data_IF_301916945297
#
_entry.id   IF_301916945297
#
_cell.length_a   1.000
_cell.length_b   1.000
_cell.length_c   1.000
_cell.angle_alpha   90.00
_cell.angle_beta   90.00
_cell.angle_gamma   90.00
#
_symmetry.space_group_name_H-M   'P 1'
#
loop_
_entity.id
_entity.type
_entity.pdbx_description
1 polymer ?
#
# COMPACT_ATOMS: atom_id res chain seq x y z
N UNK A 1 12.70 -3.40 -27.05
CA UNK A 1 12.79 -2.37 -26.07
C UNK A 1 11.50 -2.36 -24.84
N UNK A 2 12.05 -2.29 -23.56
CA UNK A 2 11.17 -2.85 -22.76
C UNK A 2 10.30 -1.33 -22.30
N UNK A 3 8.87 -1.41 -22.58
CA UNK A 3 8.09 -0.27 -22.12
C UNK A 3 8.84 0.03 -20.25
N UNK A 4 8.61 1.38 -20.38
CA UNK A 4 8.61 1.42 -18.75
C UNK A 4 7.43 1.57 -17.95
N UNK A 5 7.15 0.70 -17.02
CA UNK A 5 5.77 1.30 -16.07
C UNK A 5 5.36 2.45 -16.21
N UNK A 6 4.31 2.35 -16.01
CA UNK A 6 3.50 3.65 -15.65
C UNK A 6 2.75 3.50 -14.50
N UNK A 7 2.60 4.34 -13.60
CA UNK A 7 2.04 4.34 -12.58
C UNK A 7 0.37 4.09 -11.81
N UNK A 8 0.42 3.98 -13.36
CA UNK A 8 -1.16 2.70 -13.04
C UNK A 8 -0.93 1.76 -13.27
N UNK A 9 0.42 1.23 -13.97
CA UNK A 9 0.31 -0.18 -13.60
C UNK A 9 0.64 -0.94 -12.19
N UNK A 10 1.87 -0.46 -11.65
CA UNK A 10 2.09 -0.09 -10.48
C UNK A 10 0.60 -0.03 -8.95
N UNK A 11 -0.01 0.81 -9.50
CA UNK A 11 -1.69 1.06 -8.91
C UNK A 11 -2.00 -0.87 -8.84
N UNK A 12 -2.27 -1.17 -10.19
CA UNK A 12 -3.37 -2.24 -10.67
C UNK A 12 -2.55 -3.23 -10.29
N UNK A 13 -0.98 -3.14 -9.96
CA UNK A 13 -0.55 -4.74 -9.18
C UNK A 13 -0.74 -4.67 -8.21
N UNK A 14 -0.75 -3.55 -7.16
CA UNK A 14 -0.32 -3.37 -5.55
C UNK A 14 -2.45 -3.68 -5.46
N UNK A 15 -3.07 -3.66 -6.13
CA UNK A 15 -4.68 -3.69 -6.32
C UNK A 15 -4.71 -4.69 -6.34
N UNK A 16 -4.49 -5.67 -7.30
CA UNK A 16 -4.79 -7.08 -7.56
C UNK A 16 -4.10 -8.14 -6.31
N UNK A 17 -2.30 -7.85 -5.98
CA UNK A 17 -2.01 -8.08 -5.06
C UNK A 17 -2.64 -8.24 -3.69
N UNK A 18 -3.29 -7.01 -3.23
CA UNK A 18 -4.11 -6.90 -2.13
C UNK A 18 -5.71 -7.55 -2.56
N UNK A 19 -6.59 -7.99 -3.36
CA UNK A 19 -7.77 -8.45 -3.58
C UNK A 19 -7.18 -10.01 -3.23
N UNK A 20 -6.17 -10.93 -4.02
CA UNK A 20 -5.41 -11.95 -3.71
C UNK A 20 -5.50 -12.64 -2.15
N UNK A 21 -4.51 -11.16 -1.33
CA UNK A 21 -4.29 -11.45 0.16
C UNK A 21 -5.95 -11.22 1.02
N UNK A 22 -6.57 -10.91 0.40
CA UNK A 22 -7.89 -10.45 0.58
C UNK A 22 -8.53 -11.81 0.54
N UNK A 23 -8.60 -12.34 -0.53
CA UNK A 23 -9.27 -13.78 -0.59
C UNK A 23 -8.76 -14.62 0.04
N UNK A 24 -7.83 -14.58 0.04
CA UNK A 24 -6.91 -15.73 1.07
C UNK A 24 -7.27 -15.90 2.42
N UNK A 25 -7.43 -14.51 3.43
CA UNK A 25 -7.83 -14.28 4.38
C UNK A 25 -9.42 -14.97 4.56
N UNK A 26 -10.26 -14.49 3.25
CA UNK A 26 -11.83 -14.85 3.22
C UNK A 26 -11.25 -16.28 3.33
N UNK A 27 -10.45 -16.87 2.67
CA UNK A 27 -10.30 -18.59 2.41
C UNK A 27 -10.15 -18.89 3.49
N UNK A 28 -9.16 -19.08 5.17
CA UNK A 28 -8.89 -19.26 5.90
C UNK A 28 -9.95 -19.00 7.29
N UNK A 29 -11.08 -17.92 6.57
CA UNK A 29 -12.33 -18.29 7.51
C UNK A 29 -11.95 -16.62 8.40
N UNK A 30 -11.35 -15.66 8.14
CA UNK A 30 -10.86 -14.16 8.86
C UNK A 30 -12.01 -13.56 8.07
N UNK A 31 -13.24 -13.65 8.72
CA UNK A 31 -14.44 -12.86 8.74
C UNK A 31 -14.51 -11.25 8.18
N UNK A 32 -13.73 -10.48 7.10
CA UNK A 32 -13.95 -9.36 6.21
C UNK A 32 -14.91 -8.15 7.79
N UNK A 33 -13.90 -7.73 7.62
CA UNK A 33 -14.44 -6.14 8.55
C UNK A 33 -15.36 -5.48 7.83
N UNK A 34 -16.55 -5.67 8.39
CA UNK A 34 -18.08 -4.51 7.70
C UNK A 34 -17.87 -3.60 6.84
N UNK A 35 -18.26 -3.00 5.58
CA UNK A 35 -17.63 -2.48 4.72
C UNK A 35 -17.84 -1.01 5.22
N UNK A 36 -16.39 -0.53 5.67
CA UNK A 36 -16.46 0.98 5.63
C UNK A 36 -16.44 1.89 4.23
N UNK A 37 -17.48 2.93 4.59
CA UNK A 37 -17.24 4.04 3.64
C UNK A 37 -16.25 4.22 2.61
N UNK A 38 -14.91 3.92 3.42
CA UNK A 38 -13.72 4.14 2.96
C UNK A 38 -12.74 3.18 2.82
N UNK A 39 -13.33 2.34 1.82
CA UNK A 39 -12.18 1.03 1.57
C UNK A 39 -10.90 1.33 1.96
N UNK A 40 -10.37 0.00 2.75
CA UNK A 40 -8.79 -0.22 3.02
C UNK A 40 -7.87 -0.07 1.86
N UNK A 41 -8.46 -0.92 1.03
CA UNK A 41 -7.76 -1.12 -0.55
C UNK A 41 -7.43 0.46 -0.70
N UNK A 42 -8.77 1.62 -0.84
CA UNK A 42 -8.14 2.98 -1.15
C UNK A 42 -7.10 3.69 -0.55
N UNK A 43 -7.23 3.34 0.73
CA UNK A 43 -5.98 4.22 1.64
C UNK A 43 -4.96 3.66 1.57
N UNK A 44 -4.70 2.44 1.00
CA UNK A 44 -2.76 1.85 1.01
C UNK A 44 -2.85 2.81 -0.68
N UNK A 45 -3.16 2.94 -1.25
CA UNK A 45 -2.81 3.56 -2.44
C UNK A 45 -2.38 5.33 -2.20
N UNK A 46 -3.53 5.44 -1.62
CA UNK A 46 -3.86 7.03 -1.25
C UNK A 46 -2.21 7.12 -0.32
N UNK A 47 -1.64 6.02 0.96
CA UNK A 47 -0.78 6.86 1.45
C UNK A 47 0.51 6.40 1.08
N UNK A 48 0.46 5.28 0.11
CA UNK A 48 1.57 4.97 -0.87
C UNK A 48 1.46 6.43 -1.73
N UNK A 49 0.94 7.25 -2.18
CA UNK A 49 1.10 8.37 -2.80
C UNK A 49 1.66 9.38 -1.96
N UNK A 50 1.06 9.57 -0.57
CA UNK A 50 1.71 10.39 0.05
C UNK A 50 3.09 10.13 0.52
N UNK A 51 3.64 8.97 0.46
CA UNK A 51 5.12 8.70 0.81
C UNK A 51 5.86 9.26 -0.16
N UNK A 52 5.39 8.76 -1.47
CA UNK A 52 6.33 9.74 -2.66
C UNK A 52 6.56 10.81 -3.14
N UNK A 53 5.76 11.41 -2.33
CA UNK A 53 5.32 12.78 -2.35
C UNK A 53 6.18 13.48 -0.86
N UNK A 54 6.54 12.47 -0.19
CA UNK A 54 7.04 13.30 1.25
C UNK A 54 5.85 13.82 2.12
N UNK A 55 4.91 13.95 1.65
CA UNK A 55 4.06 13.67 2.72
C UNK A 55 2.91 13.20 3.75
N UNK A 56 4.20 13.50 5.42
CA UNK A 56 3.96 12.57 5.93
C UNK A 56 2.67 12.63 7.60
N UNK A 57 2.73 14.23 7.52
CA UNK A 57 1.74 15.08 8.07
C UNK A 57 0.48 15.02 7.88
N UNK A 58 -0.62 13.64 8.64
CA UNK A 58 -1.92 14.24 8.78
C UNK A 58 -2.89 15.07 8.14
N UNK A 59 -2.49 16.14 8.71
CA UNK A 59 -2.70 17.74 8.24
C UNK A 59 -2.64 18.42 7.06
N UNK A 60 -1.46 17.87 6.63
CA UNK A 60 -0.98 17.86 5.23
C UNK A 60 -1.66 17.48 4.08
N UNK A 61 -1.86 15.81 4.33
CA UNK A 61 -2.15 15.11 3.50
C UNK A 61 -3.79 15.26 3.34
N UNK A 62 -4.60 16.13 4.30
CA UNK A 62 -5.99 15.98 4.36
C UNK A 62 -6.06 17.65 3.54
N UNK A 63 -5.02 18.32 3.45
CA UNK A 63 -5.19 19.79 3.10
C UNK A 63 -4.93 19.38 1.75
N UNK A 64 -4.22 18.66 1.51
CA UNK A 64 -3.57 18.29 -0.14
C UNK A 64 -4.52 17.73 -0.76
N UNK A 65 -5.11 16.22 -0.13
CA UNK A 65 -6.33 16.04 -0.80
C UNK A 65 -7.51 16.46 -1.02
N UNK A 66 -7.77 18.09 -0.44
CA UNK A 66 -8.74 18.94 -0.43
C UNK A 66 -8.24 19.96 -1.49
N UNK A 67 -6.80 19.95 -2.42
CA UNK A 67 -6.58 20.83 -3.30
C UNK A 67 -6.67 19.91 -4.77
N UNK A 68 -6.92 17.98 -4.91
CA UNK A 68 -6.59 17.37 -5.89
C UNK A 68 -8.15 17.29 -5.67
N UNK A 69 -9.27 17.31 -6.17
CA UNK A 69 -10.45 16.91 -6.29
C UNK A 69 -10.08 15.72 -7.40
N UNK A 70 -9.07 15.59 -8.53
CA UNK A 70 -9.02 14.60 -9.47
C UNK A 70 -8.91 13.18 -8.67
N UNK A 71 -7.39 13.30 -8.00
CA UNK A 71 -7.19 12.13 -6.94
C UNK A 71 -8.28 11.73 -6.05
N UNK A 72 -9.22 12.32 -5.83
CA UNK A 72 -10.66 11.92 -5.02
C UNK A 72 -11.39 10.96 -5.72
N UNK A 73 -11.39 11.53 -7.57
CA UNK A 73 -12.10 10.55 -8.47
C UNK A 73 -11.12 9.09 -8.74
N UNK A 74 -10.01 9.10 -8.52
CA UNK A 74 -8.92 7.83 -8.70
C UNK A 74 -9.19 6.98 -7.68
N UNK A 75 -9.41 7.97 -6.43
CA UNK A 75 -9.48 6.65 -5.01
C UNK A 75 -11.49 6.47 -4.87
N UNK A 76 -11.89 6.74 -5.54
CA UNK A 76 -13.49 6.38 -5.36
C UNK A 76 -14.39 7.26 -4.36
N UNK A 77 -13.64 8.25 -4.07
CA UNK A 77 -14.05 9.14 -2.77
C UNK A 77 -15.01 10.15 -3.42
N UNK A 78 -16.09 10.21 -3.01
CA UNK A 78 -17.04 11.61 -3.19
C UNK A 78 -16.73 12.49 -2.35
N UNK A 79 -15.87 12.46 -1.48
CA UNK A 79 -15.65 13.76 -0.26
C UNK A 79 -14.19 12.98 0.12
N UNK A 80 -13.28 14.36 1.18
CA UNK A 80 -12.35 13.70 1.39
C UNK A 80 -12.61 13.34 2.83
N UNK A 81 -12.45 12.36 2.97
CA UNK A 81 -11.79 11.45 4.57
C UNK A 81 -11.52 13.11 5.59
N UNK A 82 -12.22 12.55 6.79
CA UNK A 82 -11.58 13.93 7.59
C UNK A 82 -10.41 13.45 8.37
N UNK A 83 -9.32 14.11 8.83
CA UNK A 83 -8.08 14.39 9.17
C UNK A 83 -7.81 13.10 10.15
N UNK A 84 -8.86 13.05 11.31
CA UNK A 84 -9.04 11.41 12.03
C UNK A 84 -9.35 10.41 11.51
N UNK A 85 -10.14 10.67 10.49
CA UNK A 85 -9.90 9.19 9.67
C UNK A 85 -8.68 9.47 9.02
N UNK A 86 -8.13 9.92 8.62
CA UNK A 86 -6.84 9.27 8.12
C UNK A 86 -5.76 8.84 8.82
N UNK A 87 -5.72 9.27 9.77
CA UNK A 87 -4.80 9.13 10.90
C UNK A 87 -5.36 7.93 11.81
N UNK A 88 -6.27 7.63 11.83
CA UNK A 88 -6.98 6.22 12.58
C UNK A 88 -6.43 5.15 11.10
N UNK A 89 -7.01 5.30 10.12
CA UNK A 89 -6.51 4.58 8.85
C UNK A 89 -4.89 4.10 8.83
N UNK A 90 -4.08 5.08 8.81
CA UNK A 90 -3.03 4.65 8.88
C UNK A 90 -2.80 3.82 9.63
N UNK A 91 -2.82 4.21 11.25
CA UNK A 91 -2.82 3.43 12.36
C UNK A 91 -3.42 1.89 11.92
N UNK A 92 -4.18 1.61 11.44
CA UNK A 92 -5.28 0.29 11.10
C UNK A 92 -4.19 -0.12 10.45
N UNK A 93 -3.55 -0.07 9.16
CA UNK A 93 -3.33 -0.33 8.04
C UNK A 93 -1.78 -0.78 8.36
N UNK A 94 -1.20 -0.42 9.73
CA UNK A 94 0.13 -1.20 9.88
C UNK A 94 -0.30 -2.76 10.00
N UNK A 95 -0.52 -3.31 10.52
CA UNK A 95 -1.22 -4.63 10.85
C UNK A 95 -1.77 -5.26 9.39
N UNK A 96 -2.48 -4.61 9.00
CA UNK A 96 -2.75 -4.90 7.21
C UNK A 96 -1.62 -4.84 6.56
N UNK A 97 -0.61 -4.07 6.40
CA UNK A 97 0.32 -3.72 5.45
C UNK A 97 1.82 -5.22 5.95
N UNK A 98 1.99 -5.19 7.44
CA UNK A 98 2.61 -6.60 8.13
C UNK A 98 2.23 -7.85 7.35
N UNK A 99 0.81 -8.12 7.29
CA UNK A 99 0.28 -9.47 6.91
C UNK A 99 0.09 -9.51 5.59
N UNK A 100 0.18 -8.44 4.91
CA UNK A 100 0.01 -8.37 3.44
C UNK A 100 1.68 -8.55 2.69
N UNK A 101 2.88 -7.87 3.30
CA UNK A 101 4.33 -7.99 3.02
C UNK A 101 4.39 -9.56 3.45
N UNK A 102 4.30 -10.22 4.54
CA UNK A 102 4.27 -11.77 4.78
C UNK A 102 3.77 -12.76 3.75
N UNK A 103 2.46 -12.18 3.42
CA UNK A 103 1.61 -12.87 2.45
C UNK A 103 2.68 -13.19 0.85
N UNK A 104 2.95 -11.61 0.46
CA UNK A 104 3.76 -11.66 -0.68
C UNK A 104 5.17 -11.96 -0.52
N UNK A 105 5.75 -12.28 0.85
CA UNK A 105 6.64 -12.82 1.01
C UNK A 105 7.03 -14.50 0.58
N UNK A 106 5.77 -15.62 1.08
CA UNK A 106 5.32 -15.95 0.92
C UNK A 106 5.14 -16.66 -0.32
N UNK A 107 4.04 -15.68 -1.17
CA UNK A 107 3.62 -16.13 -2.69
C UNK A 107 4.65 -16.05 -3.77
N UNK A 108 5.11 -15.11 -2.90
CA UNK A 108 6.79 -14.36 -4.23
C UNK A 108 7.91 -15.27 -4.14
N UNK A 109 8.21 -16.59 -3.46
CA UNK A 109 8.75 -17.45 -3.61
C UNK A 109 8.53 -18.67 -5.17
N UNK A 110 6.58 -18.47 -4.92
CA UNK A 110 6.80 -19.12 -5.88
C UNK A 110 6.73 -18.87 -7.82
N UNK A 111 6.76 -17.31 -7.39
CA UNK A 111 6.73 -16.55 -8.85
C UNK A 111 7.61 -16.84 -9.67
N UNK A 112 8.89 -17.19 -9.32
CA UNK A 112 9.93 -17.81 -10.52
C UNK A 112 10.90 -18.15 -9.37
N UNK A 113 11.77 -19.34 -10.23
CA UNK A 113 12.84 -19.86 -9.72
C UNK A 113 13.80 -18.60 -9.44
N UNK A 114 14.08 -17.48 -9.61
CA UNK A 114 14.94 -16.77 -9.39
C UNK A 114 14.71 -16.08 -8.07
N UNK A 115 13.50 -16.18 -7.40
CA UNK A 115 12.76 -15.70 -6.36
C UNK A 115 12.91 -16.43 -5.51
N UNK A 116 13.69 -17.80 -5.10
CA UNK A 116 13.94 -18.99 -4.59
C UNK A 116 15.12 -18.47 -3.70
N UNK A 117 16.00 -17.34 -4.59
CA UNK A 117 17.18 -17.34 -3.70
C UNK A 117 16.82 -16.84 -1.99
N UNK A 118 17.75 -17.97 -1.23
CA UNK A 118 18.14 -17.03 -0.14
C UNK A 118 19.30 -16.66 0.16
N UNK A 119 19.90 -15.56 -0.93
CA UNK A 119 20.63 -14.75 -0.69
C UNK A 119 19.21 -13.57 -0.62
N UNK A 120 19.79 -12.91 0.68
CA UNK A 120 19.39 -11.62 0.95
C UNK A 120 19.93 -10.51 0.02
N UNK A 121 19.36 -10.64 -0.92
CA UNK A 121 19.98 -8.89 -2.28
C UNK A 121 19.80 -7.75 -1.12
N UNK A 122 20.28 -7.82 -0.54
CA UNK A 122 20.46 -6.38 0.45
C UNK A 122 21.26 -5.07 -0.54
N UNK A 123 20.24 -4.31 -1.18
CA UNK A 123 20.34 -3.48 -1.89
C UNK A 123 21.66 -2.72 -1.30
N UNK A 124 22.84 -2.30 -1.89
CA UNK A 124 23.98 -1.62 -1.45
C UNK A 124 23.60 0.33 -1.04
N UNK A 125 22.47 0.21 -1.47
CA UNK A 125 21.55 1.35 -1.28
C UNK A 125 21.40 1.86 0.44
N UNK A 126 21.12 0.83 0.66
CA UNK A 126 21.14 0.82 2.15
C UNK A 126 21.94 0.87 3.20
N UNK A 127 23.25 0.47 2.45
CA UNK A 127 24.56 0.61 3.24
C UNK A 127 25.13 2.10 3.09
N UNK A 128 25.14 3.27 2.09
CA UNK A 128 24.47 4.06 1.49
C UNK A 128 24.59 5.26 3.00
N UNK A 129 23.15 4.70 3.53
CA UNK A 129 22.50 5.13 4.54
C UNK A 129 23.14 4.89 5.92
N UNK A 130 23.94 5.91 6.59
CA UNK A 130 24.77 5.66 7.71
C UNK A 130 23.74 6.07 8.54
N UNK A 131 22.66 4.74 8.59
CA UNK A 131 21.90 5.55 10.24
C UNK A 131 20.99 3.67 9.95
N UNK A 132 20.94 3.76 11.25
CA UNK A 132 19.80 2.16 11.74
C UNK A 132 18.52 2.44 10.96
N UNK A 133 18.46 1.48 9.72
CA UNK A 133 17.30 1.86 9.08
C UNK A 133 16.31 0.71 10.26
N UNK A 134 15.29 1.60 10.80
CA UNK A 134 14.27 0.99 11.75
C UNK A 134 12.68 1.31 10.47
#
# INVERSE_FOLDING_TARGET
MAQSPMLTDYVSLIMQLFDQFMQARIEQGIKQAKSSTYCSRWFIIFFMMMQFRGIYGFKTQWRWLTNHPEVLQILGWQQPPHRTTIARRYKALYEGIEALILFIGQYAANLSEQFHSTDLVIDKSLFKARGPVW
#
